data_IF_166703091041
#
_entry.id   IF_166703091041
#
_cell.length_a   1.000
_cell.length_b   1.000
_cell.length_c   1.000
_cell.angle_alpha   90.00
_cell.angle_beta   90.00
_cell.angle_gamma   90.00
#
_symmetry.space_group_name_H-M   'P 1'
#
loop_
_entity.id
_entity.type
_entity.pdbx_description
1 polymer ?
#
# COMPACT_ATOMS: atom_id res chain seq x y z
N UNK A 1 10.35 26.00 -36.46
CA UNK A 1 11.09 24.83 -36.42
C UNK A 1 12.19 24.33 -35.44
N UNK A 2 12.18 25.46 -34.43
CA UNK A 2 12.89 25.55 -32.72
C UNK A 2 12.24 24.20 -31.88
N UNK A 3 11.03 24.34 -31.85
CA UNK A 3 10.72 24.33 -30.60
C UNK A 3 9.93 22.12 -30.55
N UNK A 4 10.32 21.33 -31.26
CA UNK A 4 10.44 20.20 -31.76
C UNK A 4 11.73 19.31 -30.71
N UNK A 5 13.04 20.33 -30.44
CA UNK A 5 14.33 19.46 -29.89
C UNK A 5 13.80 19.63 -28.66
N UNK A 6 13.30 20.03 -27.80
CA UNK A 6 13.24 20.59 -26.19
C UNK A 6 12.30 19.17 -25.94
N UNK A 7 11.60 18.60 -26.69
CA UNK A 7 10.90 17.18 -26.12
C UNK A 7 11.58 16.14 -25.33
N UNK A 8 12.62 15.61 -26.14
CA UNK A 8 13.57 14.32 -26.35
C UNK A 8 14.40 14.04 -24.36
N UNK A 9 14.11 15.29 -23.60
CA UNK A 9 14.74 15.28 -22.35
C UNK A 9 13.46 14.97 -21.46
N UNK A 10 12.48 14.35 -21.71
CA UNK A 10 11.71 13.64 -20.45
C UNK A 10 11.46 12.53 -20.58
N UNK A 11 12.56 11.53 -20.76
CA UNK A 11 13.17 10.14 -20.12
C UNK A 11 12.29 10.31 -18.50
N UNK A 12 11.40 10.19 -18.07
CA UNK A 12 10.95 9.99 -16.73
C UNK A 12 12.43 9.08 -16.44
N UNK A 13 13.00 9.48 -15.68
CA UNK A 13 13.89 8.69 -14.90
C UNK A 13 13.53 7.88 -13.93
N UNK A 14 12.63 6.51 -14.33
CA UNK A 14 12.42 5.05 -14.29
C UNK A 14 13.69 4.55 -13.19
N UNK A 15 12.91 4.36 -12.01
CA UNK A 15 14.02 3.83 -10.99
C UNK A 15 14.95 2.52 -11.62
N UNK A 16 16.41 2.38 -11.59
CA UNK A 16 16.93 1.09 -11.84
C UNK A 16 16.23 -0.46 -11.89
N UNK A 17 15.97 -0.47 -10.54
CA UNK A 17 14.94 -1.37 -10.49
C UNK A 17 14.49 -2.02 -11.17
N UNK A 18 13.28 -1.21 -11.75
CA UNK A 18 12.22 -1.53 -12.32
C UNK A 18 12.50 -2.27 -13.85
N UNK A 19 13.63 -1.91 -14.34
CA UNK A 19 14.09 -2.49 -15.71
C UNK A 19 14.94 -3.45 -15.62
N UNK A 20 15.64 -3.59 -13.97
CA UNK A 20 16.87 -4.68 -14.04
C UNK A 20 15.97 -6.11 -13.65
N UNK A 21 14.29 -5.70 -13.26
CA UNK A 21 13.94 -7.28 -12.86
C UNK A 21 13.25 -8.06 -14.11
N UNK A 22 13.09 -6.91 -15.02
CA UNK A 22 12.47 -7.83 -16.37
C UNK A 22 13.82 -7.88 -17.74
N UNK A 23 14.57 -7.44 -17.03
CA UNK A 23 15.83 -7.64 -18.06
C UNK A 23 16.51 -8.95 -17.28
N UNK A 24 16.42 -9.75 -16.33
CA UNK A 24 16.98 -10.87 -15.45
C UNK A 24 16.36 -12.13 -16.13
N UNK A 25 16.71 -13.45 -15.86
CA UNK A 25 16.81 -14.70 -16.26
C UNK A 25 15.09 -14.63 -16.14
N UNK A 26 14.31 -14.39 -15.03
CA UNK A 26 12.96 -14.36 -14.88
C UNK A 26 12.19 -13.56 -15.94
N UNK A 27 12.84 -12.44 -16.29
CA UNK A 27 11.89 -11.40 -16.95
C UNK A 27 12.09 -12.39 -18.74
N UNK A 28 13.13 -12.95 -18.66
CA UNK A 28 13.49 -13.76 -20.28
C UNK A 28 12.58 -14.98 -20.01
N UNK A 29 12.28 -15.70 -19.43
CA UNK A 29 11.54 -16.46 -18.96
C UNK A 29 10.27 -16.25 -19.28
N UNK A 30 9.58 -15.23 -19.22
CA UNK A 30 8.04 -15.11 -18.24
C UNK A 30 8.04 -14.31 -20.22
N UNK A 31 8.54 -13.91 -20.00
CA UNK A 31 8.89 -13.19 -22.26
C UNK A 31 8.74 -14.39 -23.02
N UNK A 32 9.15 -15.23 -22.72
CA UNK A 32 9.54 -16.74 -24.09
C UNK A 32 7.81 -17.06 -23.37
N UNK A 33 7.09 -17.54 -22.60
CA UNK A 33 5.96 -17.96 -22.13
C UNK A 33 5.04 -17.02 -22.86
N UNK A 34 5.20 -15.80 -22.59
CA UNK A 34 3.87 -15.05 -23.45
C UNK A 34 4.07 -15.02 -25.11
N UNK A 35 5.39 -15.30 -25.32
CA UNK A 35 5.33 -15.22 -26.67
C UNK A 35 5.10 -16.96 -27.79
N UNK A 36 4.91 -17.48 -26.64
CA UNK A 36 4.59 -18.93 -26.56
C UNK A 36 2.68 -19.12 -26.49
N UNK A 37 2.39 -18.38 -25.47
CA UNK A 37 1.09 -18.56 -25.23
C UNK A 37 0.05 -18.25 -26.00
N UNK A 38 -1.47 -19.08 -26.01
CA UNK A 38 -2.22 -19.36 -27.18
C UNK A 38 -3.38 -18.61 -26.11
N UNK A 39 -3.15 -18.37 -24.99
CA UNK A 39 -4.20 -17.86 -23.69
C UNK A 39 -4.05 -16.14 -23.65
N UNK A 40 -2.95 -15.66 -23.61
CA UNK A 40 -2.86 -14.11 -23.51
C UNK A 40 -2.60 -13.47 -24.81
N UNK A 41 -3.25 -12.56 -25.31
CA UNK A 41 -2.76 -11.60 -26.33
C UNK A 41 -2.20 -10.27 -25.53
N UNK A 42 -1.36 -10.22 -25.65
CA UNK A 42 -0.52 -8.38 -25.84
C UNK A 42 -1.24 -7.58 -26.66
N UNK A 43 -1.87 -6.41 -25.40
CA UNK A 43 -2.65 -5.51 -26.38
C UNK A 43 -2.21 -4.49 -26.89
N UNK A 44 -0.76 -3.95 -25.76
CA UNK A 44 0.15 -3.06 -25.82
C UNK A 44 1.47 -3.28 -25.04
N UNK A 45 2.61 -2.58 -25.73
CA UNK A 45 3.69 -2.36 -24.87
C UNK A 45 3.96 -2.34 -23.09
N UNK A 46 2.36 -1.46 -23.07
CA UNK A 46 2.25 -1.26 -21.17
C UNK A 46 2.01 -2.16 -20.61
N UNK A 47 0.68 -3.08 -21.28
CA UNK A 47 0.09 -4.18 -20.79
C UNK A 47 1.22 -5.39 -20.86
N UNK A 48 2.22 -5.55 -21.88
CA UNK A 48 3.28 -6.90 -21.86
C UNK A 48 4.09 -6.12 -20.46
N UNK A 49 4.95 -4.99 -20.71
CA UNK A 49 5.60 -4.71 -19.37
C UNK A 49 5.39 -4.62 -18.17
N UNK A 50 3.82 -4.29 -17.77
CA UNK A 50 3.18 -4.21 -16.47
C UNK A 50 3.10 -5.67 -16.27
N UNK A 51 2.52 -6.49 -16.83
CA UNK A 51 2.76 -8.11 -16.60
C UNK A 51 3.83 -8.79 -16.62
N UNK A 52 4.85 -8.27 -17.49
CA UNK A 52 6.22 -9.36 -17.01
C UNK A 52 6.79 -8.47 -15.17
N UNK A 53 6.77 -7.46 -15.16
CA UNK A 53 7.06 -6.99 -13.85
C UNK A 53 6.12 -7.19 -12.91
N UNK A 54 5.07 -7.41 -12.48
CA UNK A 54 4.23 -8.07 -11.41
C UNK A 54 4.47 -9.67 -11.62
N UNK A 55 4.59 -10.15 -12.55
CA UNK A 55 4.91 -11.88 -12.46
C UNK A 55 6.69 -12.05 -12.03
N UNK A 56 7.48 -11.19 -12.84
CA UNK A 56 8.99 -11.30 -11.90
C UNK A 56 8.64 -10.95 -10.25
N UNK A 57 7.93 -9.62 -9.76
CA UNK A 57 7.95 -9.20 -8.69
C UNK A 57 7.61 -10.13 -7.51
N UNK A 58 6.24 -10.95 -8.07
CA UNK A 58 5.93 -11.66 -7.45
C UNK A 58 6.70 -13.12 -7.17
N UNK A 59 7.55 -13.40 -8.49
CA UNK A 59 7.81 -14.78 -8.41
C UNK A 59 9.09 -14.56 -7.27
N UNK A 60 9.52 -13.64 -7.20
CA UNK A 60 10.81 -13.23 -6.30
C UNK A 60 10.64 -13.17 -4.91
N UNK A 61 9.33 -12.60 -4.48
CA UNK A 61 8.66 -12.25 -3.37
C UNK A 61 8.42 -13.81 -2.59
N UNK A 62 7.66 -14.56 -3.32
CA UNK A 62 6.96 -15.77 -3.19
C UNK A 62 8.43 -16.80 -2.12
N UNK A 63 9.37 -16.62 -2.41
CA UNK A 63 10.69 -17.48 -1.75
C UNK A 63 10.77 -16.88 -0.54
N UNK A 64 10.48 -15.41 -0.11
CA UNK A 64 10.92 -15.20 0.85
C UNK A 64 9.51 -14.69 1.67
N UNK A 65 8.36 -14.85 0.91
CA UNK A 65 7.25 -15.04 2.47
C UNK A 65 7.21 -16.88 2.55
N UNK A 66 7.80 -17.84 2.05
CA UNK A 66 8.26 -19.24 2.13
C UNK A 66 9.23 -19.02 3.35
N UNK A 67 10.50 -18.44 3.77
CA UNK A 67 11.15 -18.58 4.74
C UNK A 67 10.65 -17.98 5.77
N UNK A 68 9.73 -16.84 5.86
CA UNK A 68 9.07 -16.17 6.84
C UNK A 68 7.45 -17.33 7.40
N UNK A 69 7.15 -18.48 6.87
CA UNK A 69 6.72 -19.21 7.04
C UNK A 69 7.55 -19.89 7.92
N UNK A 70 8.43 -20.55 7.67
CA UNK A 70 9.36 -21.30 7.91
C UNK A 70 9.87 -20.92 9.57
N UNK A 71 10.29 -19.75 9.72
CA UNK A 71 10.64 -18.86 10.87
C UNK A 71 9.30 -18.60 12.09
N UNK A 72 8.18 -18.51 11.30
CA UNK A 72 6.60 -18.06 12.40
C UNK A 72 6.65 -19.51 12.99
N UNK A 73 6.72 -20.68 11.73
CA UNK A 73 6.31 -22.23 12.47
C UNK A 73 7.40 -22.50 13.47
N UNK A 74 8.93 -21.95 13.04
CA UNK A 74 10.07 -22.65 14.34
C UNK A 74 9.81 -22.04 15.81
N UNK A 75 9.24 -20.77 15.36
CA UNK A 75 9.51 -20.19 16.53
C UNK A 75 7.93 -20.47 17.30
N UNK A 76 6.96 -20.99 16.56
CA UNK A 76 5.64 -21.55 17.37
C UNK A 76 6.16 -22.64 18.19
N UNK A 77 6.86 -23.85 17.44
CA UNK A 77 7.18 -24.79 17.95
C UNK A 77 8.14 -24.81 19.20
N UNK A 78 8.88 -23.76 19.00
CA UNK A 78 9.75 -23.27 20.26
C UNK A 78 9.19 -22.54 21.16
N UNK A 79 8.18 -21.46 21.42
CA UNK A 79 7.90 -21.34 22.85
C UNK A 79 6.84 -22.27 22.86
N UNK A 80 6.12 -23.53 22.03
CA UNK A 80 5.34 -24.20 22.36
C UNK A 80 6.34 -25.78 23.28
N UNK A 81 7.17 -26.10 22.80
CA UNK A 81 8.59 -26.63 23.70
C UNK A 81 8.71 -25.74 24.86
N UNK A 82 8.79 -24.74 24.97
CA UNK A 82 8.77 -23.88 26.52
C UNK A 82 7.65 -23.87 26.76
N UNK A 83 6.52 -24.52 26.66
CA UNK A 83 5.55 -24.12 27.74
C UNK A 83 5.10 -25.59 28.25
N UNK A 84 5.55 -26.56 27.25
CA UNK A 84 5.91 -28.14 27.38
C UNK A 84 6.71 -28.48 29.12
N UNK A 85 7.86 -27.67 28.44
CA UNK A 85 9.15 -27.99 29.73
C UNK A 85 8.77 -27.06 31.20
N UNK A 86 7.56 -25.73 30.82
CA UNK A 86 7.55 -25.03 32.10
C UNK A 86 6.80 -25.94 33.24
N UNK A 87 6.42 -27.03 33.27
CA UNK A 87 5.99 -28.03 34.43
C UNK A 87 6.69 -27.33 35.59
N UNK A 88 8.11 -26.30 35.69
CA UNK A 88 8.35 -25.98 36.76
C UNK A 88 8.02 -24.50 36.81
N UNK A 89 7.50 -24.04 36.21
CA UNK A 89 7.20 -22.25 36.09
C UNK A 89 5.64 -22.21 36.58
N UNK A 90 5.68 -20.84 37.61
CA UNK A 90 4.43 -20.27 38.01
C UNK A 90 3.12 -20.75 37.15
N UNK A 91 1.91 -21.38 37.78
CA UNK A 91 1.25 -21.18 36.83
C UNK A 91 0.51 -19.75 36.28
N UNK A 92 0.97 -19.08 37.14
CA UNK A 92 0.09 -17.45 36.81
C UNK A 92 1.07 -16.72 35.07
N UNK A 93 2.40 -17.53 35.24
CA UNK A 93 3.07 -17.23 33.30
C UNK A 93 2.54 -17.65 32.43
N UNK A 94 1.69 -18.73 32.43
CA UNK A 94 1.30 -19.98 31.19
C UNK A 94 0.57 -19.37 30.43
N UNK A 95 -0.45 -18.30 30.86
CA UNK A 95 -1.26 -17.44 29.74
C UNK A 95 -0.35 -16.82 28.74
N UNK A 96 1.12 -16.09 28.89
CA UNK A 96 1.31 -15.53 28.06
C UNK A 96 2.01 -16.22 26.98
N UNK A 97 2.56 -17.87 27.22
CA UNK A 97 3.27 -18.25 26.37
C UNK A 97 1.71 -18.68 25.38
N UNK A 98 0.27 -18.70 25.35
CA UNK A 98 -1.01 -18.95 24.86
C UNK A 98 -0.89 -18.10 24.03
N UNK A 99 -0.53 -16.44 24.32
CA UNK A 99 -1.05 -15.33 23.78
C UNK A 99 0.03 -15.20 22.42
N UNK A 100 1.36 -15.58 22.95
CA UNK A 100 2.40 -15.52 22.02
C UNK A 100 2.08 -16.88 21.01
N UNK A 101 1.39 -17.75 20.96
CA UNK A 101 1.38 -18.90 20.16
C UNK A 101 0.07 -18.57 19.34
N UNK A 102 -1.02 -17.89 19.76
CA UNK A 102 -1.70 -17.20 18.89
C UNK A 102 -1.25 -16.26 18.08
N UNK A 103 -0.58 -15.20 18.28
CA UNK A 103 0.52 -14.24 17.71
C UNK A 103 1.02 -14.86 16.49
N UNK A 104 1.37 -15.80 17.07
CA UNK A 104 2.30 -16.48 15.57
C UNK A 104 1.93 -17.62 14.82
N UNK A 105 0.66 -17.78 15.19
CA UNK A 105 -0.42 -18.90 14.51
C UNK A 105 -1.20 -17.78 13.63
N UNK A 106 -1.37 -16.40 14.39
CA UNK A 106 -2.41 -15.51 13.23
C UNK A 106 -1.28 -14.74 12.31
N UNK A 107 -0.04 -14.78 12.67
CA UNK A 107 1.18 -14.63 11.58
C UNK A 107 1.49 -15.54 10.71
N UNK A 108 1.23 -16.66 11.05
CA UNK A 108 1.39 -17.48 9.85
C UNK A 108 0.20 -17.29 8.88
N UNK A 109 -0.70 -17.38 9.66
CA UNK A 109 -2.48 -17.05 8.40
C UNK A 109 -1.96 -15.91 7.70
N UNK A 110 -1.50 -14.68 8.29
CA UNK A 110 -1.31 -14.03 7.34
C UNK A 110 -0.23 -13.94 6.25
N UNK A 111 0.88 -14.71 6.63
CA UNK A 111 1.65 -15.11 5.50
C UNK A 111 1.08 -16.29 4.79
N UNK A 112 -0.01 -17.31 4.50
CA UNK A 112 -0.23 -17.80 3.84
C UNK A 112 -1.23 -17.21 2.87
N UNK A 113 -1.97 -16.13 3.42
CA UNK A 113 -2.84 -15.31 2.32
C UNK A 113 -1.57 -14.51 1.63
N UNK A 114 -0.57 -14.15 2.32
CA UNK A 114 0.27 -13.41 1.28
C UNK A 114 0.49 -14.57 0.00
N UNK A 115 0.89 -15.47 0.37
CA UNK A 115 0.98 -16.77 -0.78
C UNK A 115 -0.58 -17.16 -1.39
N UNK A 116 -1.23 -17.05 -1.30
CA UNK A 116 -2.79 -16.75 -1.69
C UNK A 116 -2.60 -15.65 -2.87
N UNK A 117 -2.22 -14.13 -1.99
CA UNK A 117 -2.38 -13.21 -2.93
C UNK A 117 -1.46 -13.36 -4.15
N UNK A 118 -0.19 -13.25 -3.80
CA UNK A 118 0.87 -13.74 -4.97
C UNK A 118 0.65 -14.63 -6.21
N UNK A 119 0.40 -16.11 -5.57
CA UNK A 119 -0.60 -17.18 -6.23
C UNK A 119 -1.21 -16.76 -7.55
N UNK A 120 -2.42 -15.69 -7.08
CA UNK A 120 -3.56 -15.77 -7.09
C UNK A 120 -2.93 -14.74 -8.61
N UNK A 121 -1.82 -13.73 -8.44
CA UNK A 121 -1.45 -12.64 -9.31
C UNK A 121 -1.15 -13.47 -10.55
N UNK A 122 0.14 -14.25 -10.33
CA UNK A 122 0.78 -15.15 -11.27
C UNK A 122 -0.63 -15.78 -12.17
N UNK A 123 -0.93 -16.16 -11.44
CA UNK A 123 -2.10 -17.21 -12.42
C UNK A 123 -2.93 -16.06 -12.71
N UNK A 124 -3.49 -15.51 -12.56
CA UNK A 124 -4.43 -14.48 -13.58
C UNK A 124 -3.61 -13.44 -14.71
N UNK A 125 -2.37 -13.18 -14.10
CA UNK A 125 -1.60 -12.70 -15.42
C UNK A 125 -0.90 -13.22 -16.32
N UNK A 126 -0.75 -15.16 -16.32
CA UNK A 126 -0.66 -15.45 -17.35
C UNK A 126 -1.91 -15.85 -18.08
N UNK A 127 -2.79 -15.86 -17.54
CA UNK A 127 -3.88 -16.69 -18.26
C UNK A 127 -4.78 -16.04 -18.85
N UNK A 128 -5.43 -14.78 -18.35
CA UNK A 128 -6.16 -13.51 -18.70
C UNK A 128 -5.40 -12.47 -19.65
N UNK A 129 -6.35 -12.48 -21.07
CA UNK A 129 -5.77 -11.62 -21.49
C UNK A 129 -6.94 -10.33 -21.40
N UNK A 130 -6.12 -9.08 -21.31
CA UNK A 130 -6.87 -7.71 -21.07
C UNK A 130 -8.27 -7.48 -21.25
N UNK A 131 -9.26 -7.12 -20.16
CA UNK A 131 -10.17 -7.53 -20.55
C UNK A 131 -11.80 -7.09 -19.39
N UNK A 132 -12.78 -6.82 -19.58
CA UNK A 132 -13.45 -6.71 -18.05
C UNK A 132 -12.76 -7.37 -16.86
N UNK A 133 -12.79 -8.66 -16.89
CA UNK A 133 -12.44 -9.17 -15.94
C UNK A 133 -11.22 -8.33 -15.18
N UNK A 134 -10.42 -7.45 -16.19
CA UNK A 134 -9.52 -6.92 -15.29
C UNK A 134 -9.44 -5.88 -14.36
N UNK A 135 -11.14 -5.07 -14.63
CA UNK A 135 -11.75 -4.40 -13.63
C UNK A 135 -11.70 -4.65 -12.30
N UNK A 136 -12.57 -6.30 -12.68
CA UNK A 136 -13.28 -7.27 -11.27
C UNK A 136 -12.35 -7.90 -10.68
N UNK A 137 -10.84 -8.26 -11.40
CA UNK A 137 -9.75 -8.87 -10.32
C UNK A 137 -8.98 -7.78 -9.65
N UNK A 138 -8.94 -6.45 -10.68
CA UNK A 138 -8.50 -5.74 -9.45
C UNK A 138 -9.47 -4.42 -8.54
N UNK A 139 -10.53 -5.08 -8.78
CA UNK A 139 -11.28 -4.44 -7.68
C UNK A 139 -10.89 -5.08 -6.29
N UNK A 140 -11.69 -7.12 -6.71
CA UNK A 140 -11.26 -7.53 -5.58
C UNK A 140 -10.15 -7.48 -4.63
N UNK A 141 -8.73 -7.60 -5.84
CA UNK A 141 -7.06 -7.59 -5.10
C UNK A 141 -7.00 -5.85 -4.12
N UNK A 142 -7.32 -4.71 -4.95
CA UNK A 142 -7.57 -3.38 -4.13
C UNK A 142 -8.03 -3.29 -2.91
N UNK A 143 -9.45 -4.42 -2.61
CA UNK A 143 -10.18 -4.16 -1.67
C UNK A 143 -9.36 -5.30 -0.29
N UNK A 144 -8.84 -6.40 -1.07
CA UNK A 144 -8.50 -7.35 0.24
C UNK A 144 -6.97 -6.52 0.72
N UNK A 145 -6.34 -6.27 -0.36
CA UNK A 145 -5.07 -5.48 0.05
C UNK A 145 -5.04 -4.35 1.08
N UNK A 146 -6.12 -3.04 0.44
CA UNK A 146 -6.62 -2.05 1.56
C UNK A 146 -7.33 -2.81 3.10
N UNK A 147 -7.91 -3.80 2.87
CA UNK A 147 -8.91 -4.34 4.31
C UNK A 147 -7.49 -5.16 5.00
N UNK A 148 -6.13 -5.58 4.24
CA UNK A 148 -4.82 -5.93 4.50
C UNK A 148 -4.13 -4.83 5.44
N UNK A 149 -3.91 -3.90 4.80
CA UNK A 149 -3.38 -2.19 5.02
C UNK A 149 -4.28 -1.95 6.86
N UNK A 150 -5.15 -1.84 6.19
CA UNK A 150 -6.34 -1.19 7.90
C UNK A 150 -6.24 -2.17 9.30
N UNK A 151 -6.22 -3.35 8.89
CA UNK A 151 -5.10 -4.68 9.91
C UNK A 151 -4.24 -3.97 10.13
N UNK A 152 -2.87 -3.90 9.72
CA UNK A 152 -1.76 -3.37 10.40
C UNK A 152 -1.98 -2.06 10.53
N UNK A 153 -2.67 -0.90 10.48
CA UNK A 153 -3.04 0.18 11.04
C UNK A 153 -3.65 -0.12 11.95
N UNK A 154 -4.63 -0.89 12.41
CA UNK A 154 -5.08 -1.01 13.37
C UNK A 154 -4.74 -1.98 14.55
N UNK A 155 -3.40 -2.55 14.07
CA UNK A 155 -3.14 -3.65 15.06
C UNK A 155 -2.64 -3.49 16.37
N UNK A 156 -2.60 -2.63 17.19
CA UNK A 156 -2.52 -2.27 18.44
C UNK A 156 -4.10 -1.99 18.96
N UNK A 157 -4.67 -1.39 18.35
CA UNK A 157 -6.45 -1.24 19.06
C UNK A 157 -6.68 -3.23 18.84
N UNK A 158 -6.17 -4.09 18.14
CA UNK A 158 -7.09 -5.41 17.80
C UNK A 158 -5.81 -6.24 19.01
N UNK A 159 -4.26 -6.17 19.11
CA UNK A 159 -4.04 -6.62 20.01
C UNK A 159 -4.62 -6.16 21.52
N UNK A 160 -4.88 -4.49 21.76
CA UNK A 160 -5.90 -4.04 22.86
C UNK A 160 -6.88 -5.35 22.70
N UNK A 161 -8.09 -4.82 21.67
CA UNK A 161 -8.85 -5.86 22.08
C UNK A 161 -9.01 -7.41 22.33
N UNK A 162 -7.86 -8.04 21.85
CA UNK A 162 -7.79 -9.42 22.01
C UNK A 162 -7.19 -10.06 23.69
N UNK A 163 -7.01 -8.74 24.32
CA UNK A 163 -6.89 -8.65 26.32
C UNK A 163 -5.35 -9.06 25.77
N UNK A 164 -4.28 -8.85 25.03
CA UNK A 164 -3.18 -9.07 25.45
C UNK A 164 -2.42 -7.54 25.93
N UNK A 165 -2.61 -5.95 25.79
CA UNK A 165 -2.46 -5.13 25.84
C UNK A 165 -3.19 -4.92 27.44
N UNK A 166 -4.28 -5.39 27.58
CA UNK A 166 -4.84 -5.13 29.09
C UNK A 166 -3.97 -5.80 30.41
N UNK A 167 -3.47 -6.88 29.89
CA UNK A 167 -2.79 -7.74 30.92
C UNK A 167 -1.55 -7.03 31.70
N UNK A 168 -1.20 -5.87 30.89
CA UNK A 168 -0.12 -5.24 31.16
C UNK A 168 -0.35 -4.38 32.55
N UNK A 169 0.05 -4.56 33.98
CA UNK A 169 -0.52 -3.65 34.90
C UNK A 169 0.20 -2.03 34.67
N UNK A 170 2.17 -2.54 34.91
CA UNK A 170 2.58 -1.27 34.47
C UNK A 170 4.11 -1.24 33.32
N UNK A 171 4.37 -0.18 33.42
CA UNK A 171 5.88 -0.18 32.50
C UNK A 171 6.84 -1.54 33.17
N UNK A 172 7.31 -1.57 34.34
CA UNK A 172 7.80 -2.54 34.42
C UNK A 172 7.49 -3.67 34.26
N UNK A 173 6.20 -4.75 34.39
CA UNK A 173 5.80 -5.55 34.14
C UNK A 173 5.43 -5.63 32.39
N UNK A 174 6.00 -4.67 31.43
CA UNK A 174 5.98 -4.81 30.20
C UNK A 174 7.32 -4.84 29.93
N UNK A 175 8.37 -4.52 30.85
CA UNK A 175 9.97 -4.42 30.52
C UNK A 175 10.36 -6.26 30.75
N UNK A 176 9.58 -6.53 31.65
CA UNK A 176 10.19 -8.00 32.83
C UNK A 176 9.49 -8.54 31.22
N UNK A 177 8.36 -8.87 30.62
CA UNK A 177 8.08 -9.38 29.69
C UNK A 177 8.38 -9.01 28.24
N UNK A 178 9.36 -8.00 28.07
CA UNK A 178 10.12 -7.39 26.94
C UNK A 178 11.48 -8.48 27.00
N UNK A 179 11.58 -9.10 28.14
CA UNK A 179 12.90 -9.60 28.29
C UNK A 179 12.29 -11.30 28.43
N UNK A 180 11.62 -11.68 28.94
CA UNK A 180 11.30 -12.95 28.54
C UNK A 180 10.21 -13.72 27.45
N UNK A 181 9.55 -12.31 26.39
CA UNK A 181 8.64 -12.59 25.43
C UNK A 181 9.03 -11.91 24.10
N UNK A 182 9.99 -11.72 24.42
CA UNK A 182 10.59 -10.60 22.71
C UNK A 182 9.96 -11.13 21.05
N UNK A 183 9.48 -12.60 21.24
CA UNK A 183 9.30 -13.05 20.29
C UNK A 183 8.72 -12.79 19.54
N UNK A 184 7.67 -12.67 20.09
CA UNK A 184 5.94 -12.10 19.54
C UNK A 184 6.28 -10.56 18.56
N UNK A 185 7.04 -9.89 19.42
CA UNK A 185 7.52 -8.13 19.06
C UNK A 185 8.24 -8.46 17.40
N UNK A 186 9.11 -9.24 17.56
CA UNK A 186 10.07 -9.50 16.69
C UNK A 186 9.13 -10.42 15.10
N UNK A 187 8.08 -11.27 15.63
CA UNK A 187 7.21 -11.54 14.92
C UNK A 187 6.26 -10.65 14.28
N UNK A 188 6.20 -9.57 14.07
CA UNK A 188 5.50 -8.05 14.40
C UNK A 188 6.27 -7.30 13.03
N UNK A 189 6.96 -7.15 13.75
CA UNK A 189 8.42 -6.54 12.90
C UNK A 189 8.23 -7.16 11.34
N UNK A 190 8.55 -8.34 11.47
CA UNK A 190 8.53 -9.32 10.47
C UNK A 190 8.13 -9.36 9.74
N UNK A 191 6.42 -9.61 10.06
CA UNK A 191 5.27 -9.51 9.39
C UNK A 191 5.32 -7.96 8.94
N UNK A 192 5.09 -6.89 9.76
CA UNK A 192 4.73 -6.02 8.67
C UNK A 192 5.77 -5.80 7.53
N UNK A 193 7.37 -5.93 8.23
CA UNK A 193 8.02 -5.81 6.31
C UNK A 193 8.02 -6.92 5.63
N UNK A 194 7.55 -8.20 6.20
CA UNK A 194 6.72 -9.01 4.49
C UNK A 194 5.49 -8.30 3.70
N UNK A 195 5.05 -7.48 4.10
CA UNK A 195 4.10 -6.51 3.52
C UNK A 195 4.53 -5.35 2.67
N UNK A 196 5.81 -5.14 2.94
CA UNK A 196 6.33 -3.86 2.10
C UNK A 196 6.29 -4.46 0.89
N UNK A 197 6.95 -5.59 0.31
CA UNK A 197 6.73 -6.09 -1.32
C UNK A 197 5.56 -6.19 -1.82
N UNK A 198 4.70 -6.34 -1.19
CA UNK A 198 3.49 -6.23 -1.73
C UNK A 198 2.69 -4.59 -2.11
N UNK A 199 3.43 -4.08 -2.14
CA UNK A 199 2.90 -2.42 -2.29
C UNK A 199 3.34 -2.27 -3.45
N UNK A 200 4.16 -2.60 -3.81
CA UNK A 200 4.79 -2.67 -5.10
C UNK A 200 4.05 -3.39 -6.60
N UNK A 201 3.30 -4.76 -6.32
CA UNK A 201 2.82 -5.85 -6.39
C UNK A 201 1.29 -4.48 -7.12
N UNK A 202 0.54 -4.07 -5.86
CA UNK A 202 -0.46 -3.20 -5.72
C UNK A 202 -0.18 -2.47 -7.25
N UNK A 203 0.86 -1.36 -6.80
CA UNK A 203 1.22 -0.34 -7.66
C UNK A 203 1.11 -0.80 -9.28
N UNK A 204 1.70 -1.73 -9.69
CA UNK A 204 1.74 -2.20 -10.78
C UNK A 204 0.57 -3.26 -11.67
N UNK A 205 -0.73 -4.00 -10.48
CA UNK A 205 -1.49 -4.07 -11.27
C UNK A 205 -2.48 -3.06 -11.19
N UNK A 206 -2.54 -2.10 -10.43
CA UNK A 206 -3.42 -0.74 -10.45
C UNK A 206 -2.90 0.36 -12.51
N UNK A 207 -1.51 0.33 -12.45
CA UNK A 207 -1.39 0.28 -13.55
C UNK A 207 -1.77 -0.47 -14.43
N UNK A 208 -1.97 -1.82 -14.83
CA UNK A 208 -2.59 -2.71 -15.74
C UNK A 208 -4.01 -2.13 -15.93
N UNK A 209 -4.67 -2.45 -14.79
CA UNK A 209 -5.96 -1.93 -15.08
C UNK A 209 -5.93 -0.44 -15.86
N UNK A 210 -5.22 0.51 -15.38
CA UNK A 210 -5.36 1.58 -16.07
C UNK A 210 -4.68 1.34 -17.56
N UNK A 211 -4.20 0.80 -17.87
CA UNK A 211 -3.50 0.62 -19.32
C UNK A 211 -5.45 0.53 -19.91
N UNK A 212 -5.72 -0.88 -19.16
CA UNK A 212 -6.99 -1.56 -19.86
C UNK A 212 -8.18 -0.48 -19.95
N UNK A 213 -8.40 0.47 -19.11
CA UNK A 213 -9.58 1.62 -19.53
C UNK A 213 -8.64 2.40 -19.94
N UNK A 214 -7.75 2.45 -20.47
CA UNK A 214 -7.25 3.57 -21.85
C UNK A 214 -7.72 2.79 -23.20
N UNK A 215 -7.21 1.49 -23.41
CA UNK A 215 -7.44 0.28 -24.71
C UNK A 215 -8.64 0.39 -24.53
N UNK A 216 -9.58 0.75 -23.69
CA UNK A 216 -11.37 -0.05 -23.60
C UNK A 216 -11.72 1.39 -24.14
N UNK A 217 -11.75 2.77 -23.92
CA UNK A 217 -12.12 3.72 -24.31
C UNK A 217 -11.79 4.12 -26.05
N UNK A 218 -10.55 3.79 -26.38
CA UNK A 218 -10.01 4.09 -27.68
C UNK A 218 -11.12 3.01 -28.27
N UNK A 219 -11.39 1.79 -28.25
CA UNK A 219 -12.12 1.04 -28.80
C UNK A 219 -13.95 1.81 -29.18
N UNK A 220 -13.99 2.22 -27.72
CA UNK A 220 -15.41 2.77 -27.86
C UNK A 220 -15.36 4.58 -28.95
N UNK A 221 -14.35 5.16 -29.02
CA UNK A 221 -14.66 6.07 -29.76
C UNK A 221 -14.10 6.23 -31.44
N UNK A 222 -13.81 5.27 -31.86
CA UNK A 222 -13.35 4.73 -33.59
C UNK A 222 -12.59 5.90 -34.54
N UNK A 223 -12.19 6.38 -33.25
CA UNK A 223 -11.21 7.42 -34.07
C UNK A 223 -9.79 7.01 -33.96
N UNK A 224 -9.79 6.14 -35.07
CA UNK A 224 -8.46 5.49 -35.77
C UNK A 224 -7.26 6.16 -36.79
N UNK A 225 -7.41 7.57 -36.98
CA UNK A 225 -7.22 8.21 -37.39
C UNK A 225 -6.04 9.44 -36.60
N UNK A 226 -6.68 10.05 -35.21
CA UNK A 226 -5.94 10.47 -34.47
C UNK A 226 -6.02 9.77 -32.86
N UNK A 227 -5.34 9.35 -32.79
CA UNK A 227 -4.55 8.52 -32.02
C UNK A 227 -4.18 9.94 -30.81
N UNK A 228 -5.10 10.68 -30.26
CA UNK A 228 -4.66 11.84 -29.36
C UNK A 228 -5.32 11.19 -28.13
N UNK A 229 -3.77 10.55 -27.75
CA UNK A 229 -3.44 10.06 -26.05
C UNK A 229 -3.61 10.74 -25.04
N UNK A 230 -4.59 11.46 -24.24
CA UNK A 230 -4.74 12.00 -23.44
C UNK A 230 -4.23 11.45 -21.92
N UNK A 231 -2.52 12.18 -21.87
CA UNK A 231 -1.30 11.45 -21.31
C UNK A 231 -1.67 11.66 -19.54
N UNK A 232 -2.63 12.53 -19.48
CA UNK A 232 -3.33 12.27 -17.94
C UNK A 232 -4.86 12.82 -18.07
N UNK A 233 -5.27 11.09 -17.71
CA UNK A 233 -6.76 11.27 -16.76
C UNK A 233 -6.96 11.69 -15.38
N UNK A 234 -5.72 11.85 -14.91
CA UNK A 234 -5.65 12.66 -13.44
C UNK A 234 -4.77 13.42 -13.59
N UNK A 235 -4.93 14.16 -13.36
CA UNK A 235 -3.77 15.45 -13.24
C UNK A 235 -2.56 14.92 -11.89
N UNK A 236 -1.21 15.17 -11.99
CA UNK A 236 -0.34 15.16 -11.07
C UNK A 236 -0.61 16.02 -9.72
N UNK A 237 -1.12 17.05 -10.13
CA UNK A 237 -1.81 17.88 -8.89
C UNK A 237 -2.74 16.64 -8.12
N UNK A 238 -3.86 16.22 -9.00
CA UNK A 238 -4.97 15.60 -8.13
C UNK A 238 -4.15 14.03 -7.29
N UNK A 239 -3.39 13.52 -8.21
CA UNK A 239 -2.66 12.12 -7.66
C UNK A 239 -2.37 12.70 -6.29
N UNK A 240 -1.30 14.41 -6.03
CA UNK A 240 -0.38 14.16 -5.15
C UNK A 240 -1.46 14.80 -3.81
N UNK A 241 -2.47 15.38 -4.53
CA UNK A 241 -3.60 16.26 -3.41
C UNK A 241 -4.17 14.85 -2.34
N UNK A 242 -4.24 13.70 -3.63
CA UNK A 242 -5.09 12.64 -3.16
C UNK A 242 -3.64 11.57 -1.73
N UNK A 243 -2.81 11.69 -2.24
CA UNK A 243 -1.62 10.93 -1.26
C UNK A 243 -1.36 11.48 -0.07
N UNK A 244 -1.38 12.89 -0.17
CA UNK A 244 -1.33 13.64 0.72
C UNK A 244 -2.79 13.78 2.24
N UNK A 245 -3.87 13.13 1.53
CA UNK A 245 -5.08 13.01 1.95
C UNK A 245 -5.41 11.58 2.63
N UNK A 246 -4.96 10.44 2.09
CA UNK A 246 -4.51 8.98 2.41
C UNK A 246 -3.37 9.11 3.60
N UNK A 247 -2.42 9.85 3.47
CA UNK A 247 -1.34 10.10 4.24
C UNK A 247 -2.15 10.58 5.66
N UNK A 248 -2.70 11.86 5.44
CA UNK A 248 -3.43 12.34 6.75
C UNK A 248 -4.32 11.23 7.34
N UNK A 249 -5.17 10.43 6.80
CA UNK A 249 -5.80 9.64 6.98
C UNK A 249 -4.95 8.60 8.02
N UNK A 250 -3.89 8.21 7.60
CA UNK A 250 -2.93 6.81 8.09
C UNK A 250 -2.42 8.03 9.73
N UNK A 251 -1.93 9.17 9.46
CA UNK A 251 -1.96 9.53 10.67
C UNK A 251 -2.34 9.62 11.81
N UNK A 252 -3.73 10.39 11.36
CA UNK A 252 -4.93 10.19 12.01
C UNK A 252 -5.42 8.40 12.76
N UNK A 253 -4.79 7.75 12.19
CA UNK A 253 -5.11 6.07 12.76
C UNK A 253 -3.94 5.57 13.77
N UNK A 254 -2.73 6.26 13.53
CA UNK A 254 -1.56 6.47 14.05
C UNK A 254 -1.70 7.47 15.29
N UNK A 255 -2.10 8.92 15.52
CA UNK A 255 -1.77 9.19 16.72
C UNK A 255 -3.06 8.50 17.57
N UNK A 256 -4.42 7.73 16.73
CA UNK A 256 -4.86 7.35 18.16
C UNK A 256 -4.48 5.98 18.01
N UNK A 257 -3.98 5.02 17.64
CA UNK A 257 -2.95 4.03 18.43
C UNK A 257 -2.09 4.55 19.41
N UNK A 258 -1.62 5.41 18.88
CA UNK A 258 -0.77 5.98 20.52
C UNK A 258 -1.40 6.54 21.46
N UNK A 259 -2.54 6.80 21.58
CA UNK A 259 -3.27 7.43 22.83
C UNK A 259 -3.60 6.16 23.62
N UNK A 260 -4.05 5.35 22.28
CA UNK A 260 -4.26 3.49 23.35
C UNK A 260 -3.48 2.81 23.91
N UNK A 261 -2.50 2.92 23.30
CA UNK A 261 -0.88 2.58 24.13
C UNK A 261 -0.60 3.38 25.61
N UNK A 262 -1.18 4.80 25.24
CA UNK A 262 -0.94 5.59 26.48
C UNK A 262 -1.80 5.09 27.38
N UNK A 263 -2.96 5.00 27.46
CA UNK A 263 -3.93 4.46 28.23
C UNK A 263 -3.67 3.00 28.73
N UNK A 264 -3.33 2.37 27.86
CA UNK A 264 -3.05 0.60 28.40
C UNK A 264 -1.45 1.34 29.76
N UNK A 265 -0.35 1.52 29.07
CA UNK A 265 0.76 1.33 29.81
C UNK A 265 1.06 2.65 30.74
N UNK A 266 0.66 4.06 30.66
CA UNK A 266 0.22 4.99 31.36
C UNK A 266 -0.76 5.32 32.27
N UNK A 267 -1.69 4.66 32.13
CA UNK A 267 -3.15 4.80 33.12
C UNK A 267 -3.85 6.08 32.71
N UNK A 268 -3.53 6.12 31.31
CA UNK A 268 -3.79 7.52 30.55
C UNK A 268 -5.41 7.56 30.49
N UNK A 269 -6.32 8.91 30.62
CA UNK A 269 -7.73 8.18 30.30
C UNK A 269 -8.12 9.65 28.68
N UNK A 270 -7.00 9.06 27.52
CA UNK A 270 -8.18 9.57 26.26
C UNK A 270 -9.36 9.51 26.05
N UNK A 271 -10.27 8.92 26.53
CA UNK A 271 -11.74 8.61 26.53
C UNK A 271 -12.05 8.28 24.72
N UNK A 272 -13.41 8.29 24.79
CA UNK A 272 -14.05 7.91 23.61
C UNK A 272 -13.45 9.16 22.27
N UNK A 273 -12.12 10.12 22.28
CA UNK A 273 -11.65 10.59 21.56
C UNK A 273 -11.19 10.27 20.74
N UNK A 274 -10.16 8.61 21.02
CA UNK A 274 -9.39 7.89 20.49
C UNK A 274 -10.02 7.20 19.54
N UNK A 275 -11.55 6.70 19.72
CA UNK A 275 -12.45 6.12 18.83
C UNK A 275 -12.73 6.84 17.87
N UNK A 276 -12.94 7.92 17.85
CA UNK A 276 -13.35 9.31 17.23
C UNK A 276 -12.18 9.07 15.81
N UNK A 277 -11.30 9.63 16.44
CA UNK A 277 -10.05 9.72 15.66
C UNK A 277 -9.66 8.53 14.68
N UNK A 278 -9.78 7.44 15.37
CA UNK A 278 -10.14 6.06 14.35
C UNK A 278 -10.51 6.00 13.34
N UNK A 279 -11.94 5.95 13.90
CA UNK A 279 -13.21 5.83 12.83
C UNK A 279 -13.15 6.98 11.80
N UNK A 280 -12.80 8.03 12.46
CA UNK A 280 -12.66 9.26 11.19
C UNK A 280 -11.09 8.90 10.19
N UNK A 281 -10.29 8.53 10.96
CA UNK A 281 -9.19 8.44 10.26
C UNK A 281 -8.99 7.49 9.61
N UNK A 282 -10.41 6.11 9.25
CA UNK A 282 -10.84 5.15 8.49
C UNK A 282 -11.75 5.94 7.42
N UNK A 283 -12.33 7.06 7.65
CA UNK A 283 -13.72 7.43 6.89
C UNK A 283 -12.71 8.01 5.54
N UNK A 284 -11.59 8.78 5.97
CA UNK A 284 -10.51 9.38 5.11
C UNK A 284 -9.98 8.76 4.56
N UNK A 285 -9.14 7.42 5.14
CA UNK A 285 -8.45 6.87 3.97
C UNK A 285 -9.36 6.30 3.17
N UNK A 286 -10.43 5.48 3.35
CA UNK A 286 -10.93 4.42 2.78
C UNK A 286 -11.86 5.39 1.55
N UNK A 287 -12.00 6.71 2.17
CA UNK A 287 -12.61 8.05 1.04
C UNK A 287 -11.76 8.53 -0.09
N UNK A 288 -10.91 8.42 0.45
CA UNK A 288 -9.33 8.76 -0.61
C UNK A 288 -9.26 8.08 -1.90
N UNK A 289 -9.43 6.04 -1.63
CA UNK A 289 -9.41 5.46 -2.61
C UNK A 289 -10.48 5.31 -3.63
N UNK A 290 -11.96 5.75 -2.70
CA UNK A 290 -13.23 5.49 -3.40
C UNK A 290 -13.42 6.58 -4.53
N UNK A 291 -13.31 8.12 -3.65
CA UNK A 291 -13.63 9.12 -4.43
C UNK A 291 -12.95 9.26 -5.93
N UNK A 292 -14.02 9.43 -6.82
CA UNK A 292 -13.50 9.98 -8.34
C UNK A 292 -12.93 11.04 -8.20
N UNK A 293 -11.63 10.95 -9.70
CA UNK A 293 -11.59 12.62 -9.68
C UNK A 293 -12.20 13.79 -10.45
N UNK A 294 -13.09 14.21 -9.80
CA UNK A 294 -13.92 15.25 -10.59
C UNK A 294 -14.07 15.89 -9.64
N UNK A 295 -14.83 17.52 -10.09
CA UNK A 295 -15.36 18.66 -9.29
C UNK A 295 -15.25 18.50 -8.31
N UNK A 296 -16.54 17.06 -7.92
CA UNK A 296 -17.70 17.23 -6.95
C UNK A 296 -16.65 16.35 -6.01
N UNK A 297 -15.71 15.67 -5.93
CA UNK A 297 -14.55 15.40 -4.73
C UNK A 297 -14.12 16.87 -4.06
N UNK A 298 -14.42 17.66 -4.50
CA UNK A 298 -13.57 19.01 -3.66
C UNK A 298 -14.94 19.18 -2.55
N UNK A 299 -15.68 18.53 -2.46
CA UNK A 299 -16.65 18.85 -1.17
C UNK A 299 -15.85 17.79 -0.30
N UNK A 300 -15.47 16.14 -0.72
CA UNK A 300 -14.68 15.17 0.21
C UNK A 300 -13.49 16.18 0.63
N UNK A 301 -12.58 16.49 0.06
CA UNK A 301 -11.77 17.03 0.50
C UNK A 301 -11.94 18.66 1.51
N UNK A 302 -12.59 19.32 1.39
CA UNK A 302 -13.02 20.28 1.99
C UNK A 302 -13.74 20.06 3.60
N UNK A 303 -14.55 18.79 3.15
CA UNK A 303 -15.38 18.30 4.53
C UNK A 303 -14.25 17.64 5.59
N UNK A 304 -13.48 16.99 4.83
CA UNK A 304 -12.25 16.16 5.58
C UNK A 304 -11.30 17.50 6.35
N UNK A 305 -11.35 18.54 5.82
CA UNK A 305 -9.99 18.93 6.20
C UNK A 305 -10.96 19.72 6.99
N UNK A 306 -12.07 20.20 7.48
CA UNK A 306 -13.48 21.02 8.31
C UNK A 306 -13.20 20.43 9.39
N UNK A 307 -13.59 18.79 9.40
CA UNK A 307 -14.06 18.08 10.35
C UNK A 307 -12.41 17.84 11.39
N UNK A 308 -11.24 17.53 10.36
CA UNK A 308 -10.25 17.78 10.44
C UNK A 308 -9.61 19.08 11.96
N UNK A 309 -10.23 19.79 12.02
CA UNK A 309 -10.21 21.06 12.26
C UNK A 309 -10.64 20.99 13.48
N UNK A 310 -12.38 20.87 13.46
CA UNK A 310 -13.20 19.84 14.37
C UNK A 310 -12.42 19.54 15.66
N UNK A 311 -12.03 18.61 15.25
CA UNK A 311 -11.23 17.45 16.10
C UNK A 311 -9.77 17.90 16.81
N UNK A 312 -9.39 19.11 16.33
CA UNK A 312 -7.66 19.36 16.68
C UNK A 312 -8.32 20.71 17.69
N UNK A 313 -9.46 21.96 17.00
CA UNK A 313 -9.77 22.61 18.16
C UNK A 313 -10.43 21.95 19.20
N UNK A 314 -11.20 20.56 18.91
CA UNK A 314 -11.58 19.91 20.40
C UNK A 314 -10.75 19.57 21.30
N UNK A 315 -9.41 18.76 20.81
CA UNK A 315 -8.50 18.71 21.42
C UNK A 315 -7.85 19.37 22.25
N UNK A 316 -7.71 20.47 21.72
CA UNK A 316 -6.45 22.12 22.35
C UNK A 316 -7.58 22.55 23.50
N UNK A 317 -8.87 22.38 23.33
CA UNK A 317 -9.62 22.88 24.27
C UNK A 317 -9.52 21.79 25.33
N UNK A 318 -8.96 20.29 25.38
CA UNK A 318 -8.94 19.87 26.48
C UNK A 318 -7.85 19.64 27.09
N UNK A 319 -6.81 20.04 25.93
CA UNK A 319 -5.64 20.44 26.48
C UNK A 319 -5.63 21.68 27.67
N UNK A 320 -5.96 22.74 26.59
CA UNK A 320 -6.02 24.02 27.57
C UNK A 320 -6.49 23.62 29.09
N UNK A 321 -7.69 23.10 29.15
CA UNK A 321 -8.12 23.35 30.68
C UNK A 321 -7.56 21.94 31.50
N UNK A 322 -7.26 20.88 30.90
CA UNK A 322 -6.51 19.81 31.71
C UNK A 322 -5.27 19.62 31.94
N UNK A 323 -4.63 20.02 30.48
CA UNK A 323 -2.90 19.63 30.76
C UNK A 323 -2.15 20.25 31.90
N UNK A 324 -2.57 21.39 32.24
CA UNK A 324 -1.57 21.78 33.55
C UNK A 324 -2.20 21.26 34.77
N UNK A 325 -2.92 20.64 34.85
CA UNK A 325 -3.37 20.04 36.28
C UNK A 325 -2.25 18.54 36.30
N UNK A 326 -1.69 19.01 37.62
CA UNK A 326 -0.67 17.87 37.44
C UNK A 326 -1.23 16.19 37.40
N UNK A 327 -0.67 15.30 37.12
CA UNK A 327 -0.97 13.91 36.82
C UNK A 327 -1.36 14.05 35.26
N UNK A 328 -2.28 15.28 34.56
CA UNK A 328 -3.04 14.84 33.35
C UNK A 328 -2.22 15.77 32.05
N UNK A 329 -0.18 15.69 32.09
CA UNK A 329 1.00 16.04 31.30
C UNK A 329 0.28 15.35 30.19
N UNK A 330 -0.06 13.68 29.88
CA UNK A 330 -0.14 13.03 28.80
C UNK A 330 -1.08 14.13 27.60
N UNK A 331 -2.03 15.09 28.13
CA UNK A 331 -2.89 15.70 27.19
C UNK A 331 -1.84 16.69 26.53
N UNK A 332 -1.08 17.14 26.67
CA UNK A 332 0.13 17.78 25.19
C UNK A 332 -0.49 17.07 24.33
N UNK A 333 -0.38 15.45 23.91
CA UNK A 333 -0.34 15.05 22.85
C UNK A 333 -1.27 14.85 21.98
N UNK A 334 -2.21 15.62 22.33
CA UNK A 334 -3.50 16.08 21.57
C UNK A 334 -2.54 16.95 20.68
N UNK A 335 -1.52 18.05 20.44
CA UNK A 335 -0.93 18.99 19.39
C UNK A 335 -0.49 17.85 18.33
N UNK A 336 -0.82 16.99 18.39
CA UNK A 336 0.15 15.53 17.57
C UNK A 336 -1.13 15.88 16.13
N UNK A 337 -2.37 16.40 16.77
CA UNK A 337 -3.66 16.40 15.48
C UNK A 337 -3.14 17.92 14.75
N UNK A 338 -2.16 18.17 15.02
CA UNK A 338 -2.14 19.27 13.96
C UNK A 338 -1.24 18.46 12.60
N UNK A 339 -0.54 17.80 12.56
CA UNK A 339 0.14 16.83 11.62
C UNK A 339 -1.05 16.43 10.25
N UNK A 340 -2.11 15.61 10.84
CA UNK A 340 -2.98 15.46 9.42
C UNK A 340 -3.76 16.54 9.37
N UNK A 341 -4.05 17.62 10.23
CA UNK A 341 -4.64 18.64 9.63
C UNK A 341 -3.95 19.92 8.49
N UNK A 342 -2.92 19.65 8.88
CA UNK A 342 -1.74 20.35 7.70
C UNK A 342 -1.95 19.64 5.90
N UNK A 343 -1.91 18.37 6.59
CA UNK A 343 -1.59 17.71 5.25
C UNK A 343 -3.04 17.72 4.71
N UNK A 344 -4.23 17.51 5.35
CA UNK A 344 -5.49 17.65 5.14
C UNK A 344 -5.77 19.18 4.21
N UNK A 345 -5.31 20.39 5.09
CA UNK A 345 -5.32 21.56 4.41
C UNK A 345 -4.92 21.81 3.51
N UNK A 346 -3.55 21.46 2.89
CA UNK A 346 -2.63 20.99 1.60
C UNK A 346 -3.13 20.45 0.75
N UNK A 347 -3.55 19.19 1.01
CA UNK A 347 -4.64 18.54 -0.02
C UNK A 347 -5.36 19.05 -0.72
N UNK A 348 -6.25 19.86 0.33
CA UNK A 348 -7.18 20.39 -0.12
C UNK A 348 -7.26 21.45 -1.06
N UNK A 349 -6.41 22.78 -0.54
CA UNK A 349 -5.75 23.83 -1.47
C UNK A 349 -5.62 22.98 -2.68
N UNK A 350 -4.58 22.07 -2.17
CA UNK A 350 -3.76 21.53 -3.93
C UNK A 350 -5.03 21.20 -4.80
N UNK A 351 -5.96 20.26 -4.14
CA UNK A 351 -6.91 19.71 -5.42
C UNK A 351 -7.54 20.97 -5.85
N UNK A 352 -8.05 21.93 -5.19
CA UNK A 352 -8.87 23.28 -5.54
C UNK A 352 -8.29 23.60 -6.72
N UNK A 353 -6.59 24.40 -6.67
CA UNK A 353 -5.90 24.97 -7.65
C UNK A 353 -5.96 24.13 -8.64
N UNK A 354 -5.89 22.90 -8.61
CA UNK A 354 -5.28 21.60 -9.69
C UNK A 354 -6.76 21.96 -10.53
N UNK A 355 -7.85 21.45 -9.93
CA UNK A 355 -9.41 21.83 -10.70
C UNK A 355 -9.42 23.36 -11.50
N UNK A 356 -8.76 24.32 -10.36
CA UNK A 356 -9.12 25.77 -11.45
C UNK A 356 -8.04 26.06 -12.47
N UNK A 357 -7.08 25.47 -11.94
CA UNK A 357 -6.08 25.73 -13.46
C UNK A 357 -6.58 24.92 -14.84
N UNK A 358 -6.73 24.18 -14.78
CA UNK A 358 -7.29 22.98 -16.09
C UNK A 358 -6.08 22.48 -16.71
N UNK A 359 -4.78 22.29 -15.94
CA UNK A 359 -3.52 22.83 -16.97
C UNK A 359 -2.95 20.98 -17.32
N UNK A 360 -2.69 20.97 -18.75
CA UNK A 360 -2.51 19.93 -18.73
C UNK A 360 -3.33 18.64 -19.33
N UNK A 361 -3.83 18.56 -19.81
CA UNK A 361 -4.06 17.41 -20.89
C UNK A 361 -3.09 17.60 -22.21
N UNK A 362 -2.03 16.93 -21.72
CA UNK A 362 -0.80 17.10 -23.04
C UNK A 362 -1.50 15.84 -24.20
N UNK A 363 -1.64 15.79 -24.87
CA UNK A 363 -1.83 14.41 -25.95
C UNK A 363 -1.24 14.29 -26.49
N UNK A 364 -0.42 13.04 -26.86
CA UNK A 364 0.90 12.33 -27.11
C UNK A 364 0.47 10.40 -27.57
N UNK A 365 0.45 10.75 -28.69
CA UNK A 365 0.17 9.56 -29.66
C UNK A 365 0.73 8.47 -29.56
N UNK A 366 -0.10 7.06 -29.15
CA UNK A 366 0.43 6.08 -29.15
C UNK A 366 0.76 5.19 -30.41
N UNK A 367 2.11 4.52 -30.58
CA UNK A 367 1.85 3.66 -31.58
C UNK A 367 1.20 2.07 -31.18
N UNK A 368 0.13 1.98 -31.67
CA UNK A 368 -0.42 0.61 -31.06
C UNK A 368 0.53 -0.04 -32.53
N UNK A 369 0.92 -1.57 -31.75
CA UNK A 369 1.03 -2.80 -32.74
C UNK A 369 -0.08 -2.91 -33.48
N UNK A 370 -0.26 -3.06 -35.18
CA UNK A 370 -1.24 -3.35 -36.08
C UNK A 370 -1.10 -5.11 -36.06
N UNK A 371 0.03 -5.17 -35.97
CA UNK A 371 0.65 -6.75 -35.68
C UNK A 371 1.40 -7.53 -35.29
N UNK A 372 1.32 -8.87 -35.13
CA UNK A 372 2.29 -9.49 -34.19
C UNK A 372 3.91 -8.73 -35.14
N UNK A 373 3.62 -8.79 -35.85
CA UNK A 373 5.20 -8.48 -36.61
C UNK A 373 5.74 -7.18 -36.41
N UNK A 374 5.41 -6.11 -35.91
CA UNK A 374 5.40 -5.03 -35.69
C UNK A 374 6.01 -4.60 -34.21
N UNK A 375 5.39 -5.66 -33.40
CA UNK A 375 5.92 -6.34 -32.17
C UNK A 375 7.31 -6.65 -32.00
N UNK A 376 7.11 -7.77 -33.04
CA UNK A 376 8.68 -8.53 -33.55
C UNK A 376 9.84 -7.26 -33.75
N UNK A 377 9.74 -6.79 -34.73
CA UNK A 377 10.53 -5.13 -35.02
C UNK A 377 11.07 -4.52 -34.28
N UNK A 378 10.00 -4.61 -32.73
CA UNK A 378 10.09 -3.49 -31.65
C UNK A 378 11.25 -4.78 -30.81
N UNK A 379 10.98 -5.72 -30.95
CA UNK A 379 11.94 -6.42 -29.80
C UNK A 379 13.46 -6.55 -30.48
N UNK A 380 13.01 -6.74 -31.74
CA UNK A 380 14.71 -6.58 -32.55
C UNK A 380 15.30 -5.03 -32.49
N UNK A 381 14.74 -3.88 -33.14
CA UNK A 381 14.96 -2.59 -32.31
C UNK A 381 15.53 -2.19 -31.24
N UNK A 382 14.79 -2.92 -30.00
CA UNK A 382 15.26 -2.81 -28.84
C UNK A 382 16.38 -3.55 -28.35
N UNK A 383 17.12 -4.88 -29.16
CA UNK A 383 17.74 -5.04 -28.74
C UNK A 383 18.80 -4.74 -29.54
N UNK A 384 18.67 -4.34 -30.67
CA UNK A 384 19.75 -3.40 -31.57
C UNK A 384 20.61 -2.24 -30.92
N UNK A 385 19.56 -1.49 -30.15
CA UNK A 385 19.91 -0.40 -29.57
C UNK A 385 20.39 -0.42 -28.10
N UNK A 386 20.75 -1.39 -27.88
CA UNK A 386 21.12 -2.27 -26.37
C UNK A 386 22.76 -2.20 -27.17
N UNK A 387 22.89 -3.17 -28.10
CA UNK A 387 24.04 -3.42 -28.55
C UNK A 387 25.18 -2.23 -29.11
N UNK A 388 24.43 -1.19 -29.19
CA UNK A 388 25.01 0.40 -29.38
C UNK A 388 25.38 1.19 -27.81
N UNK A 389 24.37 0.68 -27.38
CA UNK A 389 24.97 1.64 -25.68
C UNK A 389 26.11 0.38 -25.09
N UNK A 390 26.21 -1.11 -25.30
CA UNK A 390 27.36 -2.19 -24.51
C UNK A 390 28.19 -1.68 -25.18
N UNK A 391 28.37 -1.17 -26.75
CA UNK A 391 29.86 -0.95 -27.51
C UNK A 391 30.31 0.34 -27.40
N UNK A 392 29.56 1.42 -26.03
CA UNK A 392 29.71 2.71 -25.89
C UNK A 392 30.68 2.56 -24.59
N UNK A 393 30.84 1.52 -24.11
CA UNK A 393 31.59 2.03 -23.16
C UNK A 393 32.79 1.52 -22.67
#
# INVERSE_FOLDING_TARGET
MAMARKLDNQKVKRGPLGDRLIHGFLGDFYTKIFLKSKHVNMVSEGDFLARVRCLCAATYILPFQIIWIGFFLYARIFVQKSLGSSTIVDSEDSYLYYDQINILNISMYLMLYHIFLLSTVIIVLLNQTMGKGTVIFTVIYNFLFISESLLYGSFLFILDWIGLLHKFTDLNSALDMLKTQWLWILAIVFLLWSYFPLISIFKDLNMWNREWMRIDRYRKTEDKENAFVFKTWVTPGEVKARKWMIFAGWLAIFISSTFELMDVFASTNYSIMKYIILGFGYIVFLGSYIVPYNKYSLIFYWLNQTVLMGILIYGLVIMNRSAHIPGNWFMYLYWLLIIPWILSFKSAIRYTWTIKDAEEIKAVVLNMFDNKDDFEKFLDKRKEDKKVDENSI
#
